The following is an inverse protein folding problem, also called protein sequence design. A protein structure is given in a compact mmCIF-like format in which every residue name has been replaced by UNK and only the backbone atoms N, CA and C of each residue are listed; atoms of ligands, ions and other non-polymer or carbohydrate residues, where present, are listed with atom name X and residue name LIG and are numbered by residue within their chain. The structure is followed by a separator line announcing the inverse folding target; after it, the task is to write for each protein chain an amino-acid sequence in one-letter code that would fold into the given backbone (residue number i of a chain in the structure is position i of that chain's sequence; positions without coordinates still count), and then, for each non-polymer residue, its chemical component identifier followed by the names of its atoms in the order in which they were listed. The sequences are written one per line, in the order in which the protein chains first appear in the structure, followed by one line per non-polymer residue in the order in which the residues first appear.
data_IF_595681333060
#
_entry.id   IF_595681333060
#
_cell.length_a   1.000
_cell.length_b   1.000
_cell.length_c   1.000
_cell.angle_alpha   90.00
_cell.angle_beta   90.00
_cell.angle_gamma   90.00
#
_symmetry.space_group_name_H-M   'P 1'
#
loop_
_entity.id
_entity.type
_entity.pdbx_description
1 polymer ?
#
# COMPACT_ATOMS: atom_id res chain seq x y z
N UNK A 1 4.29 11.25 -37.50
CA UNK A 1 5.50 11.82 -36.99
C UNK A 1 5.42 12.26 -35.88
N UNK A 2 5.19 11.89 -34.58
CA UNK A 2 5.06 12.45 -33.33
C UNK A 2 6.62 13.04 -32.73
N UNK A 3 6.22 14.58 -32.64
CA UNK A 3 7.39 15.43 -31.91
C UNK A 3 7.47 15.26 -30.37
N UNK A 4 8.23 14.17 -30.06
CA UNK A 4 8.36 14.51 -28.64
C UNK A 4 9.22 16.07 -28.33
N UNK A 5 8.61 16.82 -27.63
CA UNK A 5 9.15 18.04 -27.47
C UNK A 5 10.08 17.90 -26.48
N UNK A 6 11.41 18.31 -26.36
CA UNK A 6 12.54 17.82 -25.60
C UNK A 6 12.34 18.76 -24.21
N UNK A 7 12.66 18.05 -23.37
CA UNK A 7 12.85 19.25 -21.80
C UNK A 7 13.61 19.97 -22.01
N UNK A 8 13.68 21.58 -21.51
CA UNK A 8 14.29 22.51 -21.47
C UNK A 8 15.19 22.15 -20.41
N UNK A 9 17.21 21.47 -20.48
CA UNK A 9 17.83 21.11 -19.15
C UNK A 9 18.21 22.26 -18.37
N UNK A 10 18.26 23.68 -18.96
CA UNK A 10 18.77 24.47 -18.60
C UNK A 10 18.02 25.73 -17.48
N UNK A 11 16.34 25.36 -18.02
CA UNK A 11 15.35 26.24 -17.11
C UNK A 11 14.61 25.11 -15.83
N UNK A 12 15.25 25.71 -15.02
CA UNK A 12 14.46 25.10 -14.18
C UNK A 12 12.72 24.66 -13.61
N UNK A 13 12.21 23.78 -13.46
CA UNK A 13 10.67 23.80 -13.58
C UNK A 13 10.10 24.53 -12.30
N UNK A 14 8.96 24.78 -12.83
CA UNK A 14 8.32 25.61 -11.91
C UNK A 14 7.85 25.17 -10.20
N UNK A 15 7.72 25.48 -9.21
CA UNK A 15 7.47 25.17 -8.05
C UNK A 15 5.78 24.70 -8.11
N UNK A 16 5.74 23.35 -7.64
CA UNK A 16 4.15 23.16 -7.76
C UNK A 16 3.92 23.36 -6.26
N UNK A 17 2.82 23.86 -5.69
CA UNK A 17 2.15 23.84 -4.27
C UNK A 17 1.92 22.40 -4.17
N UNK A 18 1.82 21.72 -3.25
CA UNK A 18 1.54 20.60 -2.86
C UNK A 18 0.33 20.18 -2.54
N UNK A 19 -0.72 21.52 -2.31
CA UNK A 19 -1.93 21.54 -2.77
C UNK A 19 -2.71 21.22 -4.08
N UNK A 20 -1.57 21.49 -5.34
CA UNK A 20 -1.78 20.99 -6.55
C UNK A 20 -1.29 19.87 -6.76
N UNK A 21 -1.21 18.98 -5.95
CA UNK A 21 -0.78 17.66 -6.51
C UNK A 21 -2.16 16.73 -6.23
N UNK A 22 -2.29 16.09 -7.24
CA UNK A 22 -3.47 15.31 -7.05
C UNK A 22 -2.91 13.41 -7.06
N UNK A 23 -3.16 13.09 -5.70
CA UNK A 23 -2.57 12.23 -4.91
C UNK A 23 -3.22 11.08 -5.03
N UNK A 24 -3.59 10.25 -6.34
CA UNK A 24 -4.35 8.67 -6.24
C UNK A 24 -3.69 7.94 -5.52
N UNK A 25 -4.50 6.98 -4.43
CA UNK A 25 -3.67 6.00 -3.97
C UNK A 25 -3.49 4.63 -5.23
N UNK A 26 -2.32 3.91 -5.52
CA UNK A 26 -2.61 2.93 -6.23
C UNK A 26 -4.03 1.69 -6.22
N UNK A 27 -4.13 1.46 -7.38
CA UNK A 27 -4.68 0.24 -7.32
C UNK A 27 -4.42 -0.83 -6.42
N UNK A 28 -5.17 -1.64 -5.82
CA UNK A 28 -4.71 -2.89 -5.05
C UNK A 28 -5.46 -4.14 -6.30
N UNK A 29 -5.00 -5.13 -6.73
CA UNK A 29 -4.92 -6.33 -7.17
C UNK A 29 -5.89 -7.38 -6.16
N UNK A 30 -6.54 -7.73 -6.17
CA UNK A 30 -7.64 -8.70 -5.49
C UNK A 30 -7.30 -10.56 -5.92
N UNK A 31 -6.86 -10.86 -5.28
CA UNK A 31 -7.39 -12.31 -4.89
C UNK A 31 -7.86 -12.79 -4.23
N UNK A 32 -8.76 -14.22 -4.69
CA UNK A 32 -9.18 -15.33 -3.45
C UNK A 32 -8.90 -16.25 -3.52
N UNK A 33 -8.01 -17.05 -2.16
CA UNK A 33 -7.67 -18.19 -2.49
C UNK A 33 -8.71 -19.53 -2.45
N UNK A 34 -8.24 -20.73 -2.68
CA UNK A 34 -9.38 -21.46 -2.70
C UNK A 34 -9.35 -22.08 -1.31
N UNK A 35 -9.10 -21.83 -0.42
CA UNK A 35 -9.74 -21.87 1.16
C UNK A 35 -10.60 -20.33 1.74
N UNK A 36 -10.84 -19.28 0.89
CA UNK A 36 -11.98 -18.57 0.30
C UNK A 36 -10.93 -17.02 1.19
N UNK A 37 -10.04 -17.27 1.22
CA UNK A 37 -8.98 -15.63 1.97
C UNK A 37 -8.60 -15.23 1.11
N UNK A 38 -9.36 -13.63 1.42
CA UNK A 38 -9.12 -12.64 0.31
C UNK A 38 -7.43 -12.35 0.38
N UNK A 39 -6.93 -11.96 -0.70
CA UNK A 39 -5.34 -11.49 -0.95
C UNK A 39 -5.52 -10.39 -1.50
N UNK A 40 -4.71 -9.09 -1.36
CA UNK A 40 -4.43 -7.94 -1.66
C UNK A 40 -3.23 -7.94 -1.75
N UNK A 41 -2.76 -7.09 -3.20
CA UNK A 41 -1.46 -7.06 -3.55
C UNK A 41 -1.10 -6.06 -4.47
N UNK A 42 -0.29 -5.09 -4.39
CA UNK A 42 0.16 -3.86 -4.72
C UNK A 42 1.46 -3.86 -5.20
N UNK A 43 2.17 -3.54 -6.16
CA UNK A 43 3.03 -3.58 -7.10
C UNK A 43 3.74 -1.72 -6.38
N UNK A 44 4.30 -1.86 -5.95
CA UNK A 44 4.88 -0.43 -5.20
C UNK A 44 5.92 -0.24 -5.99
N UNK A 45 7.37 -1.05 -6.57
CA UNK A 45 7.81 -0.54 -8.19
C UNK A 45 8.98 -0.07 -7.49
N UNK A 46 9.51 0.78 -6.58
CA UNK A 46 10.75 1.58 -6.11
C UNK A 46 12.02 0.39 -5.61
N UNK A 47 11.28 -0.64 -4.64
CA UNK A 47 12.49 -1.77 -4.22
C UNK A 47 12.57 -2.80 -4.38
N UNK A 48 13.36 -3.91 -4.57
CA UNK A 48 13.08 -5.41 -4.63
C UNK A 48 12.88 -5.91 -3.38
N UNK A 49 11.87 -5.06 -2.74
CA UNK A 49 11.53 -6.04 -1.55
C UNK A 49 9.82 -6.40 -1.22
N UNK A 50 9.45 -7.10 -0.49
CA UNK A 50 8.36 -7.84 -0.01
C UNK A 50 7.81 -7.03 1.06
N UNK A 51 6.57 -6.91 1.45
CA UNK A 51 5.88 -6.87 2.87
C UNK A 51 5.07 -7.62 2.66
N UNK A 52 4.42 -8.55 3.36
CA UNK A 52 3.20 -9.17 3.76
C UNK A 52 2.91 -9.15 5.27
N UNK A 53 1.26 -8.83 5.07
CA UNK A 53 0.57 -8.55 6.46
C UNK A 53 -0.59 -9.75 6.59
N UNK A 54 -0.56 -9.89 7.76
CA UNK A 54 -1.76 -11.41 8.09
C UNK A 54 -3.24 -10.07 8.66
N UNK A 55 -3.88 -9.94 8.18
CA UNK A 55 -5.34 -9.40 9.14
C UNK A 55 -6.03 -10.30 9.43
N UNK A 56 -6.03 -9.99 11.06
CA UNK A 56 -7.35 -11.62 11.51
C UNK A 56 -8.54 -10.77 12.06
N UNK A 57 -9.80 -10.47 12.13
CA UNK A 57 -11.32 -10.29 12.41
C UNK A 57 -10.69 -10.66 13.95
N UNK A 58 -10.52 -10.42 14.69
CA UNK A 58 -9.99 -10.66 16.05
C UNK A 58 -9.11 -9.51 16.74
N UNK A 59 -9.05 -9.76 17.98
CA UNK A 59 -8.72 -8.27 19.07
C UNK A 59 -9.12 -8.89 20.02
N UNK A 60 -8.55 -7.85 21.27
CA UNK A 60 -9.01 -7.63 22.93
C UNK A 60 -10.51 -8.06 22.64
N UNK A 61 -11.57 -7.23 22.05
CA UNK A 61 -12.48 -6.85 21.81
C UNK A 61 -13.46 -8.50 21.62
N UNK A 62 -12.48 -9.16 21.32
CA UNK A 62 -13.85 -10.45 21.10
C UNK A 62 -13.16 -11.56 22.84
N UNK A 63 -11.80 -10.99 23.67
CA UNK A 63 -11.46 -11.71 24.03
C UNK A 63 -12.53 -12.29 25.68
N UNK A 64 -12.90 -13.12 26.17
CA UNK A 64 -13.63 -13.90 27.20
C UNK A 64 -12.16 -13.40 28.50
N UNK A 65 -11.37 -13.70 28.24
CA UNK A 65 -10.03 -13.66 29.16
C UNK A 65 -9.13 -11.87 29.16
N UNK A 66 -8.81 -11.46 29.87
CA UNK A 66 -8.14 -9.94 29.51
C UNK A 66 -6.42 -10.82 29.35
N UNK A 67 -5.95 -10.02 28.26
CA UNK A 67 -4.73 -10.30 27.25
C UNK A 67 -4.64 -11.29 27.08
N UNK A 68 -5.40 -12.24 26.49
CA UNK A 68 -5.17 -13.42 25.57
C UNK A 68 -4.87 -13.10 24.07
N UNK A 69 -5.53 -11.90 23.34
CA UNK A 69 -4.84 -11.43 22.14
C UNK A 69 -3.50 -10.25 22.47
N UNK A 70 -3.34 -10.17 23.22
CA UNK A 70 -2.22 -8.95 23.14
C UNK A 70 -1.10 -9.86 23.35
N UNK A 71 -1.22 -11.48 24.47
CA UNK A 71 -0.27 -12.11 24.51
C UNK A 71 -0.12 -13.28 23.19
N UNK A 72 -1.43 -13.49 22.29
CA UNK A 72 -1.08 -14.24 21.51
C UNK A 72 -0.48 -13.10 19.81
N UNK A 73 -0.70 -12.09 19.82
CA UNK A 73 0.22 -10.97 19.28
C UNK A 73 1.46 -10.91 19.08
N UNK A 74 2.00 -11.04 20.58
CA UNK A 74 3.24 -11.07 20.83
C UNK A 74 4.65 -12.00 20.68
N UNK A 75 3.83 -13.14 20.36
CA UNK A 75 4.99 -14.52 19.81
C UNK A 75 4.77 -14.32 18.40
#
# INVERSE_FOLDING_TARGET
METALSVNRKQSPLIVDAVDLHLELKSCEKYELDNGVPVYAINAGAEEVMMVEWVFFAGNCFEEKNLVAATTNYL
#
